data_IF_015664922797
#
_entry.id   IF_015664922797
#
_cell.length_a   1.000
_cell.length_b   1.000
_cell.length_c   1.000
_cell.angle_alpha   90.00
_cell.angle_beta   90.00
_cell.angle_gamma   90.00
#
_symmetry.space_group_name_H-M   'P 1'
#
loop_
_entity.id
_entity.type
_entity.pdbx_description
1 polymer ?
#
# COMPACT_ATOMS: atom_id res chain seq x y z
N UNK A 1 -0.98 0.70 -13.61
CA UNK A 1 0.58 0.46 -13.08
C UNK A 1 0.25 -0.01 -11.58
N UNK A 2 1.76 -0.44 -10.78
CA UNK A 2 1.33 -0.90 -9.38
C UNK A 2 2.69 -0.11 -8.72
N UNK A 3 2.45 0.84 -7.90
CA UNK A 3 3.30 1.46 -6.45
C UNK A 3 2.66 0.02 -5.58
N UNK A 4 4.63 -0.04 -4.45
CA UNK A 4 4.22 -0.36 -3.72
C UNK A 4 4.90 1.01 -2.40
N UNK A 5 4.36 1.22 -1.96
CA UNK A 5 4.71 1.72 -0.51
C UNK A 5 5.18 0.56 0.67
N UNK A 6 6.40 0.74 1.06
CA UNK A 6 7.43 -0.35 2.05
C UNK A 6 8.33 0.36 2.57
N UNK A 7 8.61 -0.24 4.05
CA UNK A 7 9.56 0.65 4.80
C UNK A 7 9.58 -0.33 5.81
N UNK A 8 10.73 -1.19 6.43
CA UNK A 8 11.53 -1.82 7.23
C UNK A 8 11.65 -1.47 8.39
N UNK A 9 11.39 0.09 8.84
CA UNK A 9 11.89 1.02 9.62
C UNK A 9 10.61 2.16 10.30
N UNK A 10 9.34 2.39 9.29
CA UNK A 10 8.44 3.01 9.73
C UNK A 10 6.92 3.02 9.50
N UNK A 11 5.96 1.72 9.78
CA UNK A 11 5.01 1.40 9.18
C UNK A 11 4.17 2.83 9.40
N UNK A 12 4.03 3.35 9.99
CA UNK A 12 3.04 4.49 9.91
C UNK A 12 3.38 5.38 8.68
N UNK A 13 4.45 5.97 8.89
CA UNK A 13 4.93 7.03 8.08
C UNK A 13 4.23 6.25 7.03
N UNK A 14 5.15 4.93 6.76
CA UNK A 14 4.34 4.58 5.39
C UNK A 14 3.00 4.37 4.82
N UNK A 15 2.51 4.24 5.74
CA UNK A 15 0.82 4.21 5.64
C UNK A 15 0.47 5.52 5.03
N UNK A 16 0.54 6.80 5.88
CA UNK A 16 0.22 8.04 5.69
C UNK A 16 0.63 8.28 4.62
N UNK A 17 2.02 7.62 4.00
CA UNK A 17 2.31 8.34 2.49
C UNK A 17 1.77 7.33 1.49
N UNK A 18 1.27 6.24 1.85
CA UNK A 18 0.19 5.47 0.82
C UNK A 18 -0.93 5.87 0.83
N UNK A 19 -1.60 6.12 1.99
CA UNK A 19 -2.74 7.33 1.71
C UNK A 19 -2.80 8.61 0.88
N UNK A 20 -1.67 9.13 1.38
CA UNK A 20 -2.05 10.83 0.63
C UNK A 20 -1.53 10.50 -0.45
N UNK A 21 -0.59 9.53 -1.18
CA UNK A 21 0.09 9.31 -2.49
C UNK A 21 -1.51 8.86 -3.54
N UNK A 22 -2.09 8.34 -2.72
CA UNK A 22 -3.52 7.58 -3.24
C UNK A 22 -4.40 8.72 -3.25
N UNK A 23 -4.75 9.41 -2.66
CA UNK A 23 -5.66 10.65 -3.01
C UNK A 23 -5.04 11.92 -3.53
N UNK A 24 -3.79 11.82 -4.05
CA UNK A 24 -3.22 13.18 -4.70
C UNK A 24 -3.43 12.00 -6.06
N UNK A 25 -2.94 11.29 -6.49
CA UNK A 25 -2.84 10.40 -7.89
C UNK A 25 -4.17 10.07 -8.17
N UNK A 26 -5.16 10.15 -7.34
CA UNK A 26 -6.52 10.30 -7.52
C UNK A 26 -7.65 10.83 -8.12
N UNK A 27 -6.58 13.12 -7.89
CA UNK A 27 -7.13 13.43 -8.23
C UNK A 27 -7.39 13.55 -9.87
N UNK A 28 -6.53 12.84 -10.54
CA UNK A 28 -5.93 12.84 -12.09
C UNK A 28 -6.65 11.05 -12.72
N UNK A 29 -6.49 10.28 -11.95
CA UNK A 29 -6.09 8.85 -12.14
C UNK A 29 -7.25 8.21 -11.52
N UNK A 30 -7.51 6.87 -12.03
CA UNK A 30 -8.49 6.01 -11.41
C UNK A 30 -7.07 4.72 -10.40
N UNK A 31 -7.43 5.25 -8.66
CA UNK A 31 -6.38 4.60 -8.20
C UNK A 31 -7.29 4.16 -7.23
N UNK A 32 -6.77 2.81 -6.49
CA UNK A 32 -7.15 1.65 -5.83
C UNK A 32 -6.41 1.57 -4.92
N UNK A 33 -6.40 1.66 -4.09
CA UNK A 33 -5.84 1.20 -2.61
C UNK A 33 -5.78 -0.10 -1.61
N UNK A 34 -4.27 -0.87 -1.41
CA UNK A 34 -4.81 -2.07 -0.91
C UNK A 34 -3.84 -1.73 0.07
N UNK A 35 -4.51 -2.28 1.51
CA UNK A 35 -3.48 -2.79 2.40
C UNK A 35 -3.20 -3.73 2.09
N UNK A 36 -1.57 -3.95 2.98
CA UNK A 36 -1.32 -5.31 2.74
C UNK A 36 -0.29 -5.46 4.49
N UNK A 37 -1.18 -5.08 5.29
CA UNK A 37 -0.84 -5.38 6.99
C UNK A 37 -1.62 -6.26 7.68
N UNK A 38 -1.04 -7.24 8.75
CA UNK A 38 -1.75 -8.21 9.18
C UNK A 38 -2.40 -7.40 10.17
N UNK A 39 -2.17 -5.90 10.79
CA UNK A 39 -2.48 -5.05 11.82
C UNK A 39 -2.68 -3.42 11.06
N UNK A 40 -3.89 -3.41 9.95
CA UNK A 40 -3.50 -2.31 9.42
C UNK A 40 -3.55 -0.92 10.00
N UNK A 41 -4.71 -0.75 11.37
CA UNK A 41 -5.17 0.22 12.10
C UNK A 41 -5.89 1.40 11.22
N UNK A 42 -6.56 0.39 10.06
CA UNK A 42 -7.08 1.95 9.26
C UNK A 42 -8.85 1.06 9.74
N UNK A 43 -9.34 -0.07 9.91
CA UNK A 43 -10.54 -0.62 10.43
C UNK A 43 -11.33 0.52 11.42
N UNK A 44 -12.49 0.94 10.76
CA UNK A 44 -13.13 2.30 11.48
C UNK A 44 -12.57 3.38 11.16
N UNK A 45 -11.41 3.79 10.31
CA UNK A 45 -11.12 5.12 10.12
C UNK A 45 -11.29 5.69 8.89
N UNK A 46 -11.06 4.82 7.87
CA UNK A 46 -11.52 4.88 6.18
C UNK A 46 -13.38 4.58 6.25
N UNK A 47 -13.76 4.34 7.17
CA UNK A 47 -15.38 4.44 7.28
C UNK A 47 -15.80 2.68 7.81
N UNK A 48 -17.09 2.81 7.84
CA UNK A 48 -17.60 1.50 8.15
C UNK A 48 -18.00 0.55 6.82
N UNK A 49 -17.92 -1.02 6.90
CA UNK A 49 -17.76 -2.03 5.46
C UNK A 49 -18.52 -2.95 6.37
N UNK A 50 -19.00 -3.57 4.97
CA UNK A 50 -19.87 -4.81 5.18
C UNK A 50 -18.98 -5.86 4.57
N UNK A 51 -17.68 -5.78 3.99
CA UNK A 51 -16.42 -6.29 2.80
C UNK A 51 -15.23 -6.21 3.26
N UNK A 52 -14.29 -7.30 3.68
CA UNK A 52 -13.01 -6.73 3.54
C UNK A 52 -11.99 -7.79 2.61
N UNK A 53 -11.11 -7.38 2.66
CA UNK A 53 -9.92 -7.85 1.33
C UNK A 53 -9.84 -9.51 1.95
N UNK A 54 -10.24 -10.42 2.52
CA UNK A 54 -10.15 -11.32 2.92
C UNK A 54 -11.92 -11.90 2.06
N UNK A 55 -12.71 -11.43 2.04
CA UNK A 55 -13.51 -12.08 1.49
C UNK A 55 -13.78 -11.86 0.04
N UNK A 56 -12.78 -10.49 -0.76
CA UNK A 56 -12.59 -10.18 -1.93
C UNK A 56 -11.31 -11.65 -2.29
N UNK A 57 -10.60 -11.97 -1.48
CA UNK A 57 -9.85 -13.72 -1.82
C UNK A 57 -10.48 -14.43 -1.76
N UNK A 58 -11.75 -14.81 -0.94
CA UNK A 58 -12.58 -16.06 -0.44
C UNK A 58 -13.19 -15.98 -1.96
N UNK A 59 -13.56 -14.73 -2.57
CA UNK A 59 -14.04 -14.86 -3.83
C UNK A 59 -13.26 -15.49 -5.02
N UNK A 60 -12.20 -14.92 -5.32
CA UNK A 60 -10.93 -15.11 -5.89
C UNK A 60 -11.03 -16.51 -6.41
N UNK A 61 -10.82 -17.63 -4.85
CA UNK A 61 -10.48 -18.75 -4.39
C UNK A 61 -12.10 -19.26 -5.61
N UNK A 62 -12.64 -18.53 -5.49
CA UNK A 62 -14.45 -19.61 -5.70
C UNK A 62 -14.43 -19.84 -7.51
N UNK A 63 -14.28 -18.29 -7.81
CA UNK A 63 -15.01 -18.15 -9.16
C UNK A 63 -14.11 -16.90 -10.28
N UNK A 64 -13.13 -17.01 -11.13
CA UNK A 64 -12.80 -16.45 -11.66
C UNK A 64 -13.53 -15.26 -13.02
N UNK A 65 -14.76 -15.36 -13.38
CA UNK A 65 -15.58 -14.99 -14.13
C UNK A 65 -16.39 -14.20 -13.89
N UNK A 66 -16.74 -14.02 -12.11
CA UNK A 66 -17.22 -12.51 -11.67
C UNK A 66 -16.36 -11.95 -10.80
N UNK A 67 -15.17 -11.97 -10.79
CA UNK A 67 -14.10 -11.58 -9.85
C UNK A 67 -14.00 -9.76 -9.93
N UNK A 68 -14.58 -9.06 -10.85
CA UNK A 68 -14.47 -7.92 -11.23
C UNK A 68 -16.04 -7.62 -10.81
N UNK A 69 -16.96 -8.34 -10.74
CA UNK A 69 -18.28 -8.00 -10.39
C UNK A 69 -17.83 -7.56 -8.44
N UNK A 70 -17.38 -8.71 -7.93
CA UNK A 70 -16.91 -8.76 -6.80
C UNK A 70 -16.26 -7.76 -6.53
N UNK A 71 -14.72 -7.37 -7.09
CA UNK A 71 -14.34 -6.07 -7.31
C UNK A 71 -15.19 -4.93 -6.84
N UNK A 72 -15.69 -4.72 -8.04
CA UNK A 72 -16.51 -3.33 -7.99
C UNK A 72 -17.50 -3.54 -6.34
N UNK A 73 -18.20 -4.27 -6.22
CA UNK A 73 -19.38 -4.36 -5.28
C UNK A 73 -18.86 -4.40 -4.04
N UNK A 74 -17.28 -4.17 -4.13
CA UNK A 74 -16.73 -4.16 -2.58
C UNK A 74 -15.70 -2.89 -2.20
N UNK A 75 -15.70 -2.30 -2.96
CA UNK A 75 -15.15 -1.21 -3.41
C UNK A 75 -15.48 0.11 -2.39
N UNK A 76 -14.89 0.77 -1.88
CA UNK A 76 -15.36 1.92 -0.92
C UNK A 76 -14.45 3.46 -1.62
N UNK A 77 -15.07 4.31 -1.45
CA UNK A 77 -14.36 5.51 -1.73
C UNK A 77 -13.69 6.19 -0.27
N UNK A 78 -12.66 6.88 -0.66
CA UNK A 78 -11.89 7.68 -0.09
C UNK A 78 -11.05 8.59 -0.15
N UNK A 79 -11.79 9.90 0.06
CA UNK A 79 -11.48 10.78 -0.78
C UNK A 79 -11.42 10.65 -2.17
N UNK A 80 -10.38 11.06 -3.11
CA UNK A 80 -10.20 10.34 -4.47
C UNK A 80 -9.78 9.30 -4.70
N UNK A 81 -9.50 8.46 -3.86
CA UNK A 81 -9.10 6.98 -4.65
C UNK A 81 -9.99 6.31 -4.24
N UNK A 82 -10.46 4.93 -4.82
CA UNK A 82 -10.58 3.74 -4.38
C UNK A 82 -10.13 2.96 -3.47
N UNK A 83 -10.74 2.60 -2.43
CA UNK A 83 -9.62 1.11 -1.78
C UNK A 83 -10.90 -0.23 -1.27
N UNK A 84 -10.35 -1.01 -1.38
CA UNK A 84 -10.67 -2.39 -0.40
C UNK A 84 -10.63 -2.37 0.64
N UNK A 85 -11.77 -2.57 1.74
CA UNK A 85 -11.00 -2.20 3.56
C UNK A 85 -9.82 -3.90 3.51
N UNK A 86 -9.04 -3.07 5.07
CA UNK A 86 -8.40 -4.50 4.82
C UNK A 86 -8.74 -5.54 5.72
N UNK A 87 -7.71 -6.68 6.13
CA UNK A 87 -8.28 -7.80 6.36
C UNK A 87 -9.40 -7.22 8.08
N UNK A 88 -10.07 -7.46 8.86
CA UNK A 88 -10.73 -7.20 10.38
C UNK A 88 -9.64 -7.84 11.13
N UNK A 89 -8.92 -9.79 10.90
CA UNK A 89 -8.49 -10.42 10.92
C UNK A 89 -7.16 -10.67 10.75
N UNK A 90 -6.15 -10.56 11.87
CA UNK A 90 -4.57 -11.33 11.75
C UNK A 90 -4.91 -12.61 11.13
N UNK A 91 -5.45 -12.78 11.37
CA UNK A 91 -5.53 -15.33 10.82
C UNK A 91 -5.78 -15.00 9.69
N UNK A 92 -7.24 -14.05 9.00
CA UNK A 92 -7.37 -14.01 7.97
C UNK A 92 -6.84 -13.55 6.89
N UNK A 93 -5.88 -12.31 7.39
CA UNK A 93 -4.81 -12.19 6.48
C UNK A 93 -3.50 -13.08 6.28
N UNK A 94 -3.37 -13.69 7.42
CA UNK A 94 -2.14 -14.87 7.54
C UNK A 94 -2.18 -15.79 6.68
N UNK A 95 -3.85 -16.25 6.35
CA UNK A 95 -3.83 -17.12 5.43
C UNK A 95 -4.12 -16.84 4.08
N UNK A 96 -3.85 -15.48 3.64
CA UNK A 96 -3.67 -15.15 1.98
C UNK A 96 -2.20 -15.70 1.55
N UNK A 97 -2.43 -16.51 0.29
CA UNK A 97 -0.96 -16.87 0.30
C UNK A 97 -0.38 -15.62 -0.67
N UNK A 98 1.21 -16.03 -0.90
CA UNK A 98 1.63 -14.91 -1.79
C UNK A 98 1.17 -15.71 -3.52
N UNK A 99 0.74 -16.57 -3.59
CA UNK A 99 0.20 -17.08 -5.70
C UNK A 99 -1.31 -15.85 -5.21
N UNK A 100 -1.94 -16.07 -3.83
CA UNK A 100 -3.18 -15.50 -3.93
C UNK A 100 -3.35 -14.02 -4.28
N UNK A 101 -2.16 -13.32 -4.06
CA UNK A 101 -1.74 -12.06 -3.99
C UNK A 101 -1.53 -11.77 -5.57
N UNK A 102 -0.56 -12.51 -6.15
CA UNK A 102 -0.12 -12.05 -7.18
C UNK A 102 -1.24 -12.31 -7.97
N UNK A 103 -2.02 -13.22 -8.27
CA UNK A 103 -3.23 -13.59 -8.78
C UNK A 103 -4.50 -12.05 -8.81
N UNK A 104 -4.18 -12.08 -7.18
CA UNK A 104 -4.72 -10.23 -7.31
C UNK A 104 -4.70 -9.07 -7.85
N UNK A 105 -3.46 -9.60 -7.86
CA UNK A 105 -2.74 -7.65 -8.73
C UNK A 105 -2.79 -7.82 -10.34
N UNK A 106 -2.50 -9.17 -10.60
CA UNK A 106 -2.91 -9.64 -12.16
C UNK A 106 -4.22 -9.61 -12.33
N UNK A 107 -4.88 -9.59 -11.95
CA UNK A 107 -6.99 -9.68 -12.23
C UNK A 107 -6.82 -8.36 -12.34
N UNK A 108 -6.75 -7.52 -11.50
CA UNK A 108 -6.95 -5.87 -11.06
C UNK A 108 -6.04 -5.38 -12.30
N UNK A 109 -5.39 -5.52 -12.40
CA UNK A 109 -3.87 -4.87 -13.43
C UNK A 109 -4.74 -5.09 -14.89
N UNK A 110 -4.97 -6.45 -15.18
CA UNK A 110 -5.75 -7.14 -16.45
C UNK A 110 -6.81 -6.92 -17.14
N UNK A 111 -7.68 -6.68 -16.12
CA UNK A 111 -8.99 -6.48 -16.20
C UNK A 111 -10.01 -5.26 -15.67
N UNK A 112 -9.67 -5.05 -14.61
CA UNK A 112 -9.94 -3.50 -14.23
C UNK A 112 -9.91 -1.91 -14.68
N UNK A 113 -10.69 -0.93 -14.87
CA UNK A 113 -10.17 0.22 -15.22
C UNK A 113 -9.39 1.14 -14.65
N UNK A 114 -8.52 0.08 -12.95
CA UNK A 114 -8.02 0.81 -12.37
C UNK A 114 -6.43 1.61 -13.31
N UNK A 115 -6.59 3.02 -13.11
CA UNK A 115 -4.70 2.98 -14.05
C UNK A 115 -3.48 3.12 -12.76
N UNK A 116 -3.80 3.00 -11.77
CA UNK A 116 -3.09 2.64 -10.75
C UNK A 116 -3.46 2.02 -9.83
N UNK A 117 -2.29 1.10 -9.31
CA UNK A 117 -2.73 -0.03 -7.54
C UNK A 117 -1.60 0.70 -6.86
N UNK A 118 -1.79 1.36 -5.77
CA UNK A 118 -1.24 1.39 -4.21
C UNK A 118 -1.10 0.45 -3.58
N UNK A 119 -0.34 -0.15 -3.78
CA UNK A 119 0.18 -1.44 -2.69
C UNK A 119 0.27 -0.84 -1.42
N UNK A 120 -0.21 -0.70 0.00
CA UNK A 120 0.41 -0.47 1.65
C UNK A 120 0.96 -1.96 2.23
N UNK A 121 2.76 -2.06 1.82
CA UNK A 121 2.85 -3.45 1.76
C UNK A 121 3.43 -3.26 3.55
N UNK A 122 2.66 -4.91 4.42
CA UNK A 122 3.67 -4.88 5.34
C UNK A 122 4.92 -5.81 5.35
N UNK A 123 5.69 -5.85 6.69
CA UNK A 123 6.49 -6.87 6.80
C UNK A 123 6.66 -7.64 7.14
N UNK A 124 5.82 -8.52 7.07
CA UNK A 124 5.15 -9.42 7.63
C UNK A 124 5.01 -10.76 6.96
N UNK A 125 4.52 -10.47 5.07
CA UNK A 125 3.87 -11.50 4.06
C UNK A 125 4.95 -12.65 4.27
N UNK A 126 6.36 -12.36 4.90
CA UNK A 126 7.15 -13.08 4.48
C UNK A 126 7.55 -13.53 3.18
N UNK A 127 7.16 -13.54 2.40
CA UNK A 127 7.05 -13.06 0.83
C UNK A 127 7.43 -11.81 -0.36
N UNK A 128 8.06 -10.76 0.23
CA UNK A 128 7.96 -9.28 -0.02
C UNK A 128 8.92 -9.45 -1.25
N UNK A 129 10.11 -10.09 -1.38
CA UNK A 129 10.72 -9.84 -2.66
C UNK A 129 9.53 -10.31 -4.03
N UNK A 130 8.87 -11.42 -3.83
CA UNK A 130 7.92 -11.81 -4.57
C UNK A 130 6.72 -11.23 -5.31
N UNK A 131 6.46 -9.93 -4.42
CA UNK A 131 5.32 -9.22 -3.77
C UNK A 131 6.39 -7.88 -4.43
N UNK A 132 7.38 -7.72 -4.60
CA UNK A 132 7.88 -6.04 -4.95
C UNK A 132 8.49 -6.49 -6.49
N UNK A 133 8.83 -7.70 -7.25
CA UNK A 133 9.12 -8.04 -8.07
C UNK A 133 7.35 -7.44 -9.45
N UNK A 134 6.27 -7.53 -8.95
CA UNK A 134 5.33 -7.11 -9.37
C UNK A 134 4.99 -5.68 -9.43
N UNK A 135 5.53 -5.24 -8.99
CA UNK A 135 5.34 -3.41 -9.11
C UNK A 135 5.97 -2.63 -10.43
N UNK A 136 5.64 -1.61 -11.00
CA UNK A 136 6.10 -0.82 -11.45
C UNK A 136 7.49 0.44 -11.06
N UNK A 137 6.90 0.41 -9.37
CA UNK A 137 8.03 1.69 -8.81
C UNK A 137 7.81 1.34 -7.01
N UNK A 138 9.01 1.45 -6.16
CA UNK A 138 8.70 1.10 -4.64
C UNK A 138 9.00 2.70 -4.50
N UNK A 139 8.09 2.93 -3.51
CA UNK A 139 8.89 3.98 -2.22
C UNK A 139 8.98 3.61 -1.12
N UNK A 140 9.99 3.77 -0.57
CA UNK A 140 10.63 3.75 0.47
C UNK A 140 10.64 4.53 1.63
N UNK A 141 9.51 4.99 2.24
CA UNK A 141 9.83 6.16 3.16
C UNK A 141 10.81 5.75 4.58
N UNK A 142 11.44 6.55 4.80
CA UNK A 142 12.74 6.19 5.58
C UNK A 142 13.54 7.17 6.91
N UNK A 143 13.77 7.06 8.17
CA UNK A 143 13.90 7.93 9.07
C UNK A 143 15.68 8.01 9.22
N UNK A 144 15.50 9.11 9.90
CA UNK A 144 17.32 9.87 9.76
C UNK A 144 17.96 9.25 11.20
N UNK A 145 17.06 8.58 12.16
CA UNK A 145 17.17 7.88 13.10
C UNK A 145 18.56 6.58 13.18
N UNK A 146 19.44 6.60 14.54
CA UNK A 146 19.94 5.61 13.76
C UNK A 146 19.80 3.99 13.90
N UNK A 147 18.68 3.80 14.28
CA UNK A 147 17.68 2.24 14.48
C UNK A 147 17.41 2.52 13.25
N UNK A 148 16.50 3.20 12.53
CA UNK A 148 16.09 2.99 11.15
C UNK A 148 17.09 2.70 10.17
N UNK A 149 18.11 3.67 10.17
CA UNK A 149 19.29 3.43 9.24
C UNK A 149 19.40 1.91 9.10
N UNK A 150 19.85 1.58 10.48
CA UNK A 150 20.63 -0.06 10.75
C UNK A 150 19.46 -0.97 9.82
N UNK A 151 17.98 -0.84 10.36
CA UNK A 151 17.01 -1.82 9.34
C UNK A 151 17.08 -1.23 8.26
N UNK A 152 17.07 0.08 7.17
CA UNK A 152 17.15 0.00 5.61
C UNK A 152 18.88 -0.74 5.38
N UNK A 153 19.94 -0.37 6.72
CA UNK A 153 21.43 -0.92 5.40
C UNK A 153 20.87 -2.74 5.49
N UNK A 154 20.01 -3.14 6.69
CA UNK A 154 19.89 -4.92 7.15
C UNK A 154 19.28 -5.41 5.55
N UNK A 155 18.10 -4.56 5.13
CA UNK A 155 17.18 -5.05 4.22
C UNK A 155 17.97 -5.14 3.19
N UNK A 156 18.53 -3.57 2.48
CA UNK A 156 19.26 -3.62 1.73
C UNK A 156 19.96 -4.68 1.38
N UNK A 157 21.03 -4.76 2.29
CA UNK A 157 22.01 -6.52 2.29
C UNK A 157 21.76 -7.51 2.13
N UNK A 158 20.11 -7.85 2.46
CA UNK A 158 19.29 -8.53 2.11
C UNK A 158 19.09 -9.02 1.01
N UNK A 159 18.43 -7.54 0.11
CA UNK A 159 18.05 -7.89 -0.78
C UNK A 159 19.18 -8.41 -1.80
N UNK A 160 20.11 -7.76 -1.72
CA UNK A 160 21.73 -8.05 -2.51
C UNK A 160 21.79 -9.51 -2.23
N UNK A 161 21.37 -9.90 -1.09
CA UNK A 161 22.04 -11.36 -0.90
C UNK A 161 21.14 -12.67 -1.82
N UNK A 162 19.35 -12.04 -1.97
CA UNK A 162 18.61 -12.42 -2.80
C UNK A 162 18.72 -12.52 -4.01
N UNK A 163 19.85 -12.02 -4.68
CA UNK A 163 20.06 -11.01 -6.09
C UNK A 163 18.33 -10.59 -6.64
N UNK A 164 18.09 -9.53 -5.47
CA UNK A 164 17.51 -8.72 -5.81
C UNK A 164 17.84 -6.98 -6.32
N UNK A 165 18.64 -6.86 -7.21
CA UNK A 165 18.99 -5.75 -7.89
C UNK A 165 17.85 -5.20 -8.86
N UNK A 166 17.07 -5.84 -9.59
CA UNK A 166 15.96 -5.57 -10.21
C UNK A 166 14.93 -4.69 -9.44
N UNK A 167 15.22 -4.96 -7.88
CA UNK A 167 14.06 -4.41 -6.87
C UNK A 167 14.70 -2.89 -6.34
N UNK A 168 16.25 -2.78 -6.66
CA UNK A 168 16.91 -1.92 -5.80
C UNK A 168 16.81 -0.76 -6.56
N UNK A 169 16.60 -1.22 -8.20
CA UNK A 169 16.48 -0.12 -9.46
C UNK A 169 15.26 0.45 -9.54
N UNK A 170 14.04 -0.33 -9.08
CA UNK A 170 12.57 0.71 -8.53
C UNK A 170 12.55 1.06 -7.40
N UNK A 171 13.89 1.34 -6.46
CA UNK A 171 13.22 1.23 -4.90
C UNK A 171 14.21 2.85 -4.78
N UNK A 172 12.65 3.93 -4.17
CA UNK A 172 13.23 5.41 -4.32
C UNK A 172 12.85 5.58 -2.76
N UNK A 173 14.10 5.55 -2.48
CA UNK A 173 14.13 6.36 -0.74
C UNK A 173 13.50 7.67 -0.47
N UNK A 174 12.67 7.71 0.49
CA UNK A 174 12.14 9.33 0.52
C UNK A 174 12.41 9.68 2.40
N UNK A 175 12.90 10.75 2.04
CA UNK A 175 13.12 11.33 3.50
C UNK A 175 11.81 11.85 3.64
N UNK A 176 10.68 11.94 4.67
CA UNK A 176 9.71 12.40 4.57
C UNK A 176 9.63 13.85 5.24
N UNK A 177 9.24 14.72 5.28
CA UNK A 177 9.01 16.03 5.66
C UNK A 177 8.92 15.96 7.16
N UNK A 178 9.68 16.39 8.31
CA UNK A 178 8.95 16.00 9.69
C UNK A 178 7.84 16.88 10.12
N UNK A 179 7.10 16.07 10.57
CA UNK A 179 5.81 16.02 10.82
C UNK A 179 4.50 16.64 10.59
N UNK A 180 3.73 16.03 9.78
CA UNK A 180 2.49 16.29 9.83
C UNK A 180 2.02 15.30 10.49
N UNK A 181 2.92 15.00 11.74
CA UNK A 181 1.73 13.82 12.91
C UNK A 181 1.52 14.89 13.67
N UNK A 182 0.38 15.58 13.40
CA UNK A 182 -0.34 16.95 14.44
C UNK A 182 -0.56 16.46 15.72
N UNK A 183 0.30 16.56 16.92
CA UNK A 183 0.79 15.91 18.13
C UNK A 183 -0.96 16.81 18.73
N UNK A 184 -1.78 15.84 19.03
CA UNK A 184 -3.07 16.06 19.16
C UNK A 184 -4.40 16.65 18.23
N UNK A 185 -5.62 16.03 18.68
CA UNK A 185 -6.61 15.72 17.34
C UNK A 185 -6.34 14.85 16.69
N UNK A 186 -7.42 14.16 16.51
CA UNK A 186 -7.80 13.13 15.59
C UNK A 186 -7.59 13.65 13.85
N UNK A 187 -6.29 14.18 13.73
CA UNK A 187 -6.72 14.61 12.42
C UNK A 187 -7.16 13.89 11.32
N UNK A 188 -8.15 13.46 10.46
CA UNK A 188 -9.03 12.79 9.55
C UNK A 188 -7.94 12.97 8.62
N UNK A 189 -7.82 11.71 8.59
CA UNK A 189 -6.90 11.12 7.08
C UNK A 189 -7.22 11.44 5.92
N UNK A 190 -8.57 12.19 5.47
CA UNK A 190 -9.12 12.81 4.50
C UNK A 190 -8.10 14.14 4.21
N UNK A 191 -7.53 14.43 5.25
CA UNK A 191 -7.06 16.23 5.42
C UNK A 191 -5.11 15.62 5.09
N UNK A 192 -5.34 14.51 4.72
CA UNK A 192 -3.57 14.68 4.31
C UNK A 192 -2.93 15.27 3.47
N UNK A 193 -3.58 15.25 2.15
CA UNK A 193 -3.38 15.94 0.90
C UNK A 193 -3.29 17.30 1.30
N UNK A 194 -3.78 17.74 2.11
CA UNK A 194 -3.97 19.19 1.99
C UNK A 194 -2.38 19.65 3.17
N UNK A 195 -1.64 18.81 3.91
CA UNK A 195 -0.45 18.67 5.00
C UNK A 195 0.62 19.11 4.45
N UNK A 196 1.79 19.12 4.75
CA UNK A 196 3.23 19.08 4.40
C UNK A 196 3.56 17.96 3.56
N UNK A 197 3.21 16.86 3.83
CA UNK A 197 3.52 15.41 3.10
C UNK A 197 2.51 15.59 1.97
N UNK A 198 1.60 16.46 1.49
CA UNK A 198 0.62 16.12 0.42
C UNK A 198 1.31 17.07 -0.60
N UNK A 199 2.12 18.03 -0.05
CA UNK A 199 3.34 19.28 -0.58
C UNK A 199 4.29 18.26 -1.31
N UNK A 200 4.84 17.74 -0.57
CA UNK A 200 5.79 16.87 -0.68
C UNK A 200 5.36 16.16 -1.66
N UNK A 201 4.90 15.25 -1.73
CA UNK A 201 4.43 14.28 -2.65
C UNK A 201 4.20 14.72 -4.11
N UNK A 202 3.89 16.03 -4.22
CA UNK A 202 3.26 16.52 -5.86
C UNK A 202 4.25 17.33 -6.25
N UNK A 203 5.53 17.86 -5.26
CA UNK A 203 6.58 17.74 -6.17
C UNK A 203 7.61 16.93 -6.29
N UNK A 204 7.15 15.44 -5.53
CA UNK A 204 7.31 14.05 -6.20
C UNK A 204 7.46 13.98 -7.32
N UNK A 205 6.28 13.87 -7.54
CA UNK A 205 5.37 13.42 -8.91
C UNK A 205 5.26 14.29 -10.00
N UNK A 206 6.20 15.57 -10.04
CA UNK A 206 6.66 16.66 -11.23
C UNK A 206 7.63 16.65 -11.20
N UNK A 207 8.70 15.91 -10.47
CA UNK A 207 10.30 15.92 -10.59
C UNK A 207 10.65 14.62 -11.57
#
# INVERSE_FOLDING_TARGET
KIHIVYSPADANAKTQFALTLGQIVGETQHVLYLNMEECSGLTGLLGEHHWNMADLIYFLRQNKSQFLYRLNSMVQKFGAMDYIPPCDSYTDFCQITVKEWKKLLHLIRSQSTYDVIILDMGTSTGHELELLRQCDGIYMPVKKDPISRGKIEQWDRYIQILDGLDILELLQKLELPPDGTGSGSESDLSMLPEQRLGSYIRELLTS
#
